data_IF_647451435892
#
_entry.id   IF_647451435892
#
_cell.length_a   1.000
_cell.length_b   1.000
_cell.length_c   1.000
_cell.angle_alpha   90.00
_cell.angle_beta   90.00
_cell.angle_gamma   90.00
#
_symmetry.space_group_name_H-M   'P 1'
#
loop_
_entity.id
_entity.type
_entity.pdbx_description
1 polymer ?
#
# COMPACT_ATOMS: atom_id res chain seq x y z
N UNK A 1 3.84 19.86 7.04
CA UNK A 1 4.86 18.99 7.71
C UNK A 1 4.69 17.46 7.48
N UNK A 2 5.50 16.83 7.09
CA UNK A 2 5.66 15.39 6.20
C UNK A 2 5.58 15.08 7.26
N UNK A 3 4.52 13.57 8.57
CA UNK A 3 4.55 13.37 9.53
C UNK A 3 5.49 12.09 8.55
N UNK A 4 6.36 11.98 9.20
CA UNK A 4 7.26 10.94 8.55
C UNK A 4 6.72 10.12 9.58
N UNK A 5 5.33 8.52 9.49
CA UNK A 5 5.10 7.62 10.47
C UNK A 5 5.93 6.32 10.38
N UNK A 6 6.10 6.24 11.37
CA UNK A 6 7.45 4.92 11.57
C UNK A 6 6.41 3.73 11.56
N UNK A 7 6.48 3.57 10.61
CA UNK A 7 6.31 1.48 10.09
C UNK A 7 7.30 1.31 10.33
N UNK A 8 7.07 -0.30 11.45
CA UNK A 8 7.86 -1.49 11.63
C UNK A 8 7.99 -2.37 10.09
N UNK A 9 8.75 -2.00 9.76
CA UNK A 9 9.23 -3.44 8.39
C UNK A 9 9.33 -4.07 9.02
N UNK A 10 8.87 -5.25 8.99
CA UNK A 10 9.34 -6.90 9.04
C UNK A 10 10.78 -7.58 8.04
N UNK A 11 10.82 -8.49 8.58
CA UNK A 11 12.57 -8.87 7.49
C UNK A 11 11.62 -9.43 6.31
N UNK A 12 10.83 -10.41 6.15
CA UNK A 12 9.85 -10.66 5.40
C UNK A 12 9.48 -9.54 4.47
N UNK A 13 9.15 -8.74 4.52
CA UNK A 13 9.23 -6.95 3.58
C UNK A 13 10.30 -7.28 2.76
N UNK A 14 12.13 -6.74 3.60
CA UNK A 14 13.12 -6.44 2.73
C UNK A 14 13.51 -8.05 1.80
N UNK A 15 13.21 -9.69 2.36
CA UNK A 15 13.13 -10.44 1.64
C UNK A 15 12.64 -10.57 0.73
N UNK A 16 11.43 -10.06 0.45
CA UNK A 16 10.41 -9.93 -0.52
C UNK A 16 10.88 -8.99 -2.05
N UNK A 17 11.84 -8.05 -1.52
CA UNK A 17 12.72 -6.75 -1.98
C UNK A 17 11.64 -5.43 -2.22
N UNK A 18 10.72 -6.10 -1.63
CA UNK A 18 9.28 -5.27 -1.60
C UNK A 18 9.85 -3.46 -1.00
N UNK A 19 9.54 -2.33 -1.55
CA UNK A 19 9.67 -1.01 -1.41
C UNK A 19 8.42 -0.10 -0.90
N UNK A 20 8.36 0.40 0.00
CA UNK A 20 7.98 1.05 0.70
C UNK A 20 7.05 2.31 -0.45
N UNK A 21 6.19 2.57 -0.90
CA UNK A 21 5.79 3.71 -1.90
C UNK A 21 5.37 5.04 -1.46
N UNK A 22 4.08 4.27 -0.27
CA UNK A 22 3.22 5.35 0.46
C UNK A 22 2.50 5.22 1.44
N UNK A 23 2.60 5.57 2.59
CA UNK A 23 1.82 5.39 3.70
C UNK A 23 0.85 6.24 4.28
N UNK A 24 -0.53 6.09 4.36
CA UNK A 24 -1.77 7.30 4.43
C UNK A 24 -2.39 6.47 6.01
N UNK A 25 -2.09 7.32 6.58
CA UNK A 25 -3.32 7.24 7.98
C UNK A 25 -4.11 7.88 7.83
N UNK A 26 -5.31 7.17 8.96
CA UNK A 26 -6.87 7.80 8.69
C UNK A 26 -6.76 9.07 9.80
N UNK A 27 -7.24 10.31 9.57
CA UNK A 27 -7.39 11.09 10.33
C UNK A 27 -8.42 11.46 11.17
N UNK A 28 -9.33 10.99 10.87
CA UNK A 28 -10.39 10.29 11.76
C UNK A 28 -10.40 9.29 13.10
N UNK A 29 -9.24 8.48 12.67
CA UNK A 29 -8.93 7.55 13.28
C UNK A 29 -7.38 7.08 13.31
N UNK A 30 -6.25 7.42 13.88
CA UNK A 30 -4.70 7.67 13.90
C UNK A 30 -4.52 6.07 14.65
N UNK A 31 -5.59 5.27 14.93
CA UNK A 31 -4.43 3.82 15.24
C UNK A 31 -4.75 2.99 13.87
N UNK A 32 -5.60 3.32 12.75
CA UNK A 32 -5.27 2.89 11.48
C UNK A 32 -4.81 3.73 10.49
N UNK A 33 -3.98 2.99 9.44
CA UNK A 33 -3.68 3.38 8.29
C UNK A 33 -3.67 2.08 6.81
N UNK A 34 -3.01 3.06 6.00
CA UNK A 34 -2.54 1.73 4.65
C UNK A 34 -0.92 1.84 4.54
N UNK A 35 -0.23 0.92 4.17
CA UNK A 35 0.91 1.28 3.64
C UNK A 35 0.59 0.29 1.93
N UNK A 36 0.79 1.31 1.09
CA UNK A 36 1.28 0.99 -0.31
C UNK A 36 2.63 -0.03 -0.81
N UNK A 37 3.03 -0.95 -0.76
CA UNK A 37 4.39 -1.24 -1.37
C UNK A 37 4.70 -2.00 -2.85
N UNK A 38 5.40 -1.11 -3.48
CA UNK A 38 5.77 -2.12 -4.68
C UNK A 38 6.39 -3.28 -4.68
N UNK A 39 5.93 -4.16 -5.74
CA UNK A 39 6.81 -5.15 -5.57
C UNK A 39 7.00 -5.66 -6.58
N UNK A 40 8.27 -6.03 -7.54
CA UNK A 40 9.22 -6.24 -8.70
C UNK A 40 9.04 -4.53 -9.92
N UNK A 41 8.65 -3.49 -8.95
CA UNK A 41 8.89 -2.24 -9.89
C UNK A 41 9.94 -2.37 -11.19
N UNK A 42 11.00 -2.77 -11.27
CA UNK A 42 12.15 -2.85 -12.05
C UNK A 42 11.96 -3.86 -13.20
N UNK A 43 10.79 -4.68 -13.24
CA UNK A 43 10.87 -5.73 -13.79
C UNK A 43 11.90 -6.99 -14.05
N UNK A 44 12.59 -7.13 -12.60
CA UNK A 44 13.78 -8.18 -11.96
C UNK A 44 13.31 -9.39 -12.25
N UNK A 45 11.63 -9.75 -12.00
CA UNK A 45 10.91 -10.75 -12.08
C UNK A 45 9.92 -11.15 -13.51
N UNK A 46 9.75 -12.23 -13.56
CA UNK A 46 9.47 -12.67 -14.98
C UNK A 46 7.59 -11.92 -14.70
N UNK A 47 7.20 -11.55 -13.93
CA UNK A 47 5.74 -11.04 -13.60
C UNK A 47 5.51 -9.67 -13.32
N UNK A 48 4.25 -9.00 -13.78
CA UNK A 48 4.33 -7.69 -14.37
C UNK A 48 4.47 -6.78 -12.91
N UNK A 49 4.83 -5.49 -12.63
CA UNK A 49 4.89 -4.65 -11.25
C UNK A 49 3.40 -4.61 -10.70
N UNK A 50 3.91 -5.04 -9.65
CA UNK A 50 2.61 -4.97 -8.42
C UNK A 50 2.34 -3.73 -7.48
N UNK A 51 1.52 -3.63 -7.17
CA UNK A 51 1.20 -2.88 -5.71
C UNK A 51 0.39 -3.45 -4.72
N UNK A 52 0.80 -4.06 -3.55
CA UNK A 52 0.17 -4.46 -2.58
C UNK A 52 -0.06 -3.68 -1.56
N UNK A 53 -1.08 -3.61 -1.05
CA UNK A 53 -1.90 -2.92 -0.38
C UNK A 53 -1.48 -3.81 1.33
N UNK A 54 -1.48 -3.03 2.34
CA UNK A 54 -1.59 -3.30 3.21
C UNK A 54 -2.17 -3.02 4.41
N UNK A 55 -2.89 -3.25 5.28
CA UNK A 55 -3.65 -2.28 6.52
C UNK A 55 -2.11 -2.17 7.29
N UNK A 56 -2.05 -1.45 8.24
CA UNK A 56 -0.98 -1.05 9.24
C UNK A 56 -2.04 -0.72 10.12
N UNK A 57 -1.59 -1.10 11.53
CA UNK A 57 -2.49 -0.68 12.85
C UNK A 57 -1.55 -0.37 13.90
N UNK A 58 -1.41 0.77 14.58
CA UNK A 58 -1.04 1.54 16.02
C UNK A 58 -0.69 0.92 16.66
N UNK A 59 0.43 -0.11 16.83
CA UNK A 59 0.77 -1.05 17.87
C UNK A 59 1.71 -0.42 18.84
N UNK A 60 1.71 -0.30 20.50
CA UNK A 60 2.62 0.36 20.89
C UNK A 60 2.97 1.63 20.86
N UNK A 61 2.74 2.19 19.62
CA UNK A 61 3.30 3.57 19.47
C UNK A 61 3.95 3.63 18.06
N UNK A 62 4.11 2.26 17.78
CA UNK A 62 4.55 2.58 16.09
C UNK A 62 3.37 1.68 15.75
N UNK A 63 3.56 2.09 13.86
CA UNK A 63 2.74 1.24 12.88
C UNK A 63 3.13 -0.56 12.75
N UNK A 64 1.90 -1.31 12.48
CA UNK A 64 2.51 -2.70 12.54
C UNK A 64 2.06 -3.40 11.16
N UNK A 65 2.34 -4.67 10.44
CA UNK A 65 1.51 -4.79 9.74
C UNK A 65 0.57 -5.72 10.03
N UNK A 66 -0.57 -4.97 9.89
CA UNK A 66 -2.23 -6.31 10.39
C UNK A 66 -2.00 -7.33 9.26
N UNK A 67 -2.78 -7.12 7.76
CA UNK A 67 -3.05 -7.70 7.16
C UNK A 67 -2.92 -6.97 5.59
N UNK A 68 -2.32 -7.66 4.58
CA UNK A 68 -2.25 -7.81 2.74
C UNK A 68 -3.88 -7.78 2.62
N UNK A 69 -4.24 -6.95 2.51
CA UNK A 69 -5.91 -6.03 1.43
C UNK A 69 -6.00 -6.51 0.02
N UNK A 70 -4.58 -6.09 -0.87
CA UNK A 70 -4.89 -6.05 -1.99
C UNK A 70 -3.79 -6.47 -2.97
N UNK A 71 -3.89 -7.00 -4.25
CA UNK A 71 -2.17 -6.87 -4.85
C UNK A 71 -2.83 -6.61 -6.18
N UNK A 72 -2.23 -5.57 -6.91
CA UNK A 72 -2.76 -4.94 -7.68
C UNK A 72 -1.85 -4.97 -8.58
N UNK A 73 -1.72 -5.77 -10.55
CA UNK A 73 -0.47 -5.82 -11.25
C UNK A 73 -1.02 -4.62 -12.29
N UNK A 74 0.24 -3.86 -12.60
CA UNK A 74 0.57 -2.94 -13.35
C UNK A 74 1.50 -3.34 -14.87
N UNK A 75 1.16 -2.49 -16.21
CA UNK A 75 1.93 -2.79 -17.00
C UNK A 75 3.50 -2.36 -17.13
N UNK A 76 3.67 -0.78 -16.47
CA UNK A 76 4.64 -0.19 -16.43
C UNK A 76 4.86 0.30 -14.78
N UNK A 77 6.39 0.90 -14.08
CA UNK A 77 6.56 1.37 -12.96
C UNK A 77 5.57 2.52 -13.06
N UNK A 78 6.27 3.14 -13.68
CA UNK A 78 5.22 4.70 -13.66
C UNK A 78 3.27 4.46 -13.79
N UNK A 79 2.97 3.93 -14.12
CA UNK A 79 1.96 3.11 -13.74
C UNK A 79 1.35 3.30 -12.11
N UNK A 80 2.09 1.67 -11.59
CA UNK A 80 2.04 1.59 -10.56
C UNK A 80 2.62 3.03 -9.23
N UNK A 81 3.49 3.61 -10.08
CA UNK A 81 3.82 4.98 -8.83
C UNK A 81 2.82 5.94 -9.12
N UNK A 82 2.11 6.06 -10.25
CA UNK A 82 1.24 7.01 -10.44
C UNK A 82 -0.63 6.56 -9.41
N UNK A 83 -0.23 5.51 -9.69
CA UNK A 83 -1.74 4.47 -8.72
C UNK A 83 -1.67 5.23 -7.69
N UNK A 84 -0.19 5.10 -6.79
CA UNK A 84 -0.31 5.67 -5.48
C UNK A 84 -0.40 6.61 -4.77
N UNK A 85 0.14 7.50 -6.16
CA UNK A 85 -0.12 9.61 -5.81
C UNK A 85 -1.32 9.47 -6.10
N UNK A 86 -2.10 8.75 -6.56
CA UNK A 86 -3.62 9.80 -6.69
C UNK A 86 -4.57 9.07 -5.02
N UNK A 87 -3.90 8.57 -4.49
CA UNK A 87 -4.33 8.42 -3.04
C UNK A 87 -3.82 9.40 -1.85
N UNK A 88 -2.67 10.48 -2.54
CA UNK A 88 -1.92 10.89 -1.48
C UNK A 88 -3.28 12.16 -0.69
N UNK A 89 -4.53 12.20 -1.29
CA UNK A 89 -5.22 13.11 -0.16
C UNK A 89 -6.59 12.08 -0.25
N UNK A 90 -6.65 10.33 -0.21
CA UNK A 90 -7.42 9.83 0.66
C UNK A 90 -7.10 9.79 1.42
N UNK A 91 -8.87 9.23 2.42
CA UNK A 91 -8.28 9.04 3.96
C UNK A 91 -8.07 7.03 3.33
N UNK A 92 -7.71 6.75 4.52
CA UNK A 92 -7.56 5.06 4.94
C UNK A 92 -9.16 4.44 4.58
N UNK A 93 -9.72 4.97 4.82
CA UNK A 93 -11.41 4.21 4.17
C UNK A 93 -11.70 4.39 3.11
N UNK A 94 -11.39 5.51 2.23
CA UNK A 94 -11.87 6.22 0.97
C UNK A 94 -10.84 5.15 -0.26
N UNK A 95 -9.56 4.57 0.24
CA UNK A 95 -8.70 3.77 -0.90
C UNK A 95 -9.04 2.51 -0.21
N UNK A 96 -9.87 2.06 0.78
CA UNK A 96 -10.56 0.48 1.32
C UNK A 96 -11.64 0.65 0.34
N UNK A 97 -12.44 1.77 0.58
CA UNK A 97 -13.72 1.71 -0.41
C UNK A 97 -13.61 1.58 -2.00
N UNK A 98 -12.87 2.20 -2.70
CA UNK A 98 -12.24 1.96 -3.78
C UNK A 98 -11.49 0.77 -4.37
N UNK A 99 -10.41 0.34 -3.41
CA UNK A 99 -10.03 -0.89 -3.71
C UNK A 99 -11.02 -2.24 -3.96
N UNK A 100 -12.12 -2.17 -3.13
CA UNK A 100 -12.98 -2.69 -3.04
C UNK A 100 -14.05 -2.70 -4.37
N UNK A 101 -14.40 -1.54 -5.39
CA UNK A 101 -15.26 -0.95 -6.43
C UNK A 101 -14.09 -1.84 -7.00
N UNK A 102 -13.24 -1.23 -7.65
CA UNK A 102 -12.17 -2.39 -8.57
C UNK A 102 -12.10 -3.68 -8.15
N UNK A 103 -12.06 -4.19 -7.24
CA UNK A 103 -12.10 -5.50 -7.27
C UNK A 103 -13.63 -6.24 -7.98
N UNK A 104 -14.90 -5.44 -7.63
CA UNK A 104 -15.72 -5.81 -8.54
C UNK A 104 -15.96 -5.45 -9.48
N UNK A 105 -15.59 -4.30 -10.32
CA UNK A 105 -15.82 -4.19 -11.76
C UNK A 105 -14.37 -5.25 -12.77
N UNK A 106 -13.38 -5.60 -11.86
CA UNK A 106 -12.55 -6.92 -12.74
C UNK A 106 -13.31 -7.98 -12.42
N UNK A 107 -14.41 -8.03 -11.96
CA UNK A 107 -15.18 -9.61 -11.55
C UNK A 107 -16.40 -9.50 -12.63
N UNK A 108 -16.47 -8.98 -13.66
CA UNK A 108 -17.40 -8.63 -14.34
C UNK A 108 -18.06 -8.69 -15.86
#
# INVERSE_FOLDING_TARGET
MNNIVEVAIPEWFEYDELVALSTIINEQDATVGVLLAGDNLDKQRPYSPVVRVYLITLENGKYEFAKEMSALSFNSKEEAISFTTKFSNYSAIELFVELYRQQINIAI
#
